data_IF_328321934744
#
_entry.id   IF_328321934744
#
_cell.length_a   1.000
_cell.length_b   1.000
_cell.length_c   1.000
_cell.angle_alpha   90.00
_cell.angle_beta   90.00
_cell.angle_gamma   90.00
#
_symmetry.space_group_name_H-M   'P 1'
#
loop_
_entity.id
_entity.type
_entity.pdbx_description
1 polymer ?
#
# COMPACT_ATOMS: atom_id res chain seq x y z
N UNK A 1 1.92 -14.93 -17.79
CA UNK A 1 1.93 -14.05 -18.28
C UNK A 1 2.36 -14.40 -19.73
N UNK A 2 1.66 -14.27 -21.40
CA UNK A 2 2.03 -14.67 -22.45
C UNK A 2 2.31 -13.25 -23.44
N UNK A 3 3.54 -13.60 -24.15
CA UNK A 3 4.44 -11.94 -24.79
C UNK A 3 4.30 -10.84 -24.13
N UNK A 4 4.62 -10.80 -22.93
CA UNK A 4 4.77 -9.68 -21.49
C UNK A 4 5.97 -8.90 -22.84
N UNK A 5 6.26 -8.17 -23.05
CA UNK A 5 6.74 -7.12 -22.98
C UNK A 5 7.19 -5.33 -22.91
N UNK A 6 8.21 -5.10 -23.01
CA UNK A 6 8.81 -3.47 -22.80
C UNK A 6 9.30 -3.59 -23.94
N UNK A 7 8.93 -1.93 -24.74
CA UNK A 7 9.28 -2.10 -26.43
C UNK A 7 9.24 -0.18 -26.41
N UNK A 8 10.59 -0.17 -26.81
CA UNK A 8 10.72 1.16 -27.48
C UNK A 8 10.21 1.46 -28.73
N UNK A 9 8.67 2.65 -28.63
CA UNK A 9 7.87 2.50 -29.99
C UNK A 9 7.97 4.03 -30.35
N UNK A 10 8.06 4.35 -31.68
CA UNK A 10 7.65 4.99 -32.58
C UNK A 10 6.05 5.53 -32.63
N UNK A 11 5.91 6.57 -32.06
CA UNK A 11 4.25 6.99 -32.71
C UNK A 11 3.40 6.18 -31.87
N UNK A 12 3.68 5.05 -30.93
CA UNK A 12 3.08 3.97 -30.31
C UNK A 12 2.43 2.71 -31.76
N UNK A 13 3.49 2.98 -32.99
CA UNK A 13 2.96 1.84 -33.91
C UNK A 13 3.96 1.23 -34.56
N UNK A 14 5.47 1.67 -34.25
CA UNK A 14 6.62 0.86 -35.01
C UNK A 14 7.30 0.68 -34.03
N UNK A 15 7.34 -0.70 -33.79
CA UNK A 15 8.32 -0.85 -32.80
C UNK A 15 9.60 -0.98 -32.98
N UNK A 16 10.42 0.07 -32.47
CA UNK A 16 11.87 0.23 -32.70
C UNK A 16 12.82 -1.07 -31.91
N UNK A 17 12.62 -0.92 -30.94
CA UNK A 17 13.59 -2.39 -29.70
C UNK A 17 12.46 -2.70 -29.40
N UNK A 18 12.62 -4.00 -28.84
CA UNK A 18 11.92 -4.60 -27.53
C UNK A 18 13.26 -4.37 -26.42
N UNK A 19 13.12 -4.05 -25.21
CA UNK A 19 14.10 -4.32 -24.37
C UNK A 19 13.67 -5.62 -23.39
N UNK A 20 12.32 -6.19 -23.60
CA UNK A 20 11.97 -7.38 -22.84
C UNK A 20 10.75 -8.33 -23.75
N UNK A 21 11.14 -9.47 -24.27
CA UNK A 21 10.02 -10.17 -24.41
C UNK A 21 9.59 -11.37 -24.18
N UNK A 22 9.00 -11.79 -23.56
CA UNK A 22 8.80 -13.77 -23.13
C UNK A 22 7.65 -14.01 -22.69
N UNK A 23 7.52 -15.44 -22.26
CA UNK A 23 6.48 -15.18 -21.17
C UNK A 23 7.10 -16.25 -19.82
N UNK A 24 5.97 -15.85 -19.03
CA UNK A 24 6.29 -15.77 -18.20
C UNK A 24 5.00 -16.91 -17.16
N UNK A 25 5.87 -17.73 -16.52
CA UNK A 25 4.86 -18.47 -15.54
C UNK A 25 5.18 -18.80 -14.18
N UNK A 26 3.88 -18.18 -13.30
CA UNK A 26 4.44 -18.33 -11.95
C UNK A 26 3.23 -19.67 -11.45
N UNK A 27 4.05 -20.55 -10.35
CA UNK A 27 2.68 -21.24 -9.64
C UNK A 27 3.02 -21.69 -8.50
N UNK A 28 1.96 -21.28 -7.60
CA UNK A 28 2.03 -21.00 -6.31
C UNK A 28 0.81 -22.26 -5.72
N UNK A 29 1.35 -22.89 -4.79
CA UNK A 29 1.05 -24.14 -4.05
C UNK A 29 1.00 -24.11 -2.69
N UNK A 30 -0.14 -23.89 -1.66
CA UNK A 30 -0.07 -23.92 0.06
C UNK A 30 -1.30 -24.70 0.76
N UNK A 31 -0.38 -25.14 1.73
CA UNK A 31 -0.83 -25.90 3.03
C UNK A 31 -0.63 -24.92 4.02
N UNK A 32 -1.86 -24.73 5.10
CA UNK A 32 -1.81 -23.89 6.30
C UNK A 32 -2.31 -25.19 7.51
N UNK A 33 -1.91 -24.25 8.73
CA UNK A 33 -2.56 -25.06 9.85
C UNK A 33 -2.86 -24.08 11.06
N UNK A 34 -3.63 -23.45 11.85
CA UNK A 34 -3.84 -23.15 12.57
C UNK A 34 -5.01 -23.65 13.79
N UNK A 35 -4.32 -23.16 15.06
CA UNK A 35 -4.78 -23.76 16.43
C UNK A 35 -6.05 -22.30 17.33
N UNK A 36 -6.66 -22.71 17.78
CA UNK A 36 -7.39 -21.56 18.93
C UNK A 36 -7.52 -22.12 20.23
N UNK A 37 -6.32 -21.49 21.13
CA UNK A 37 -6.50 -21.77 22.47
C UNK A 37 -7.34 -20.63 23.07
N UNK A 38 -8.53 -21.05 23.87
CA UNK A 38 -9.19 -19.97 24.60
C UNK A 38 -8.70 -20.35 26.29
N UNK A 39 -8.18 -19.56 27.03
CA UNK A 39 -7.58 -19.73 28.26
C UNK A 39 -7.98 -18.56 29.13
N UNK A 40 -9.00 -19.01 29.82
CA UNK A 40 -9.29 -17.91 31.11
C UNK A 40 -9.47 -16.26 29.67
N UNK A 41 -8.86 -15.56 30.09
CA UNK A 41 -8.79 -13.98 30.06
C UNK A 41 -7.96 -13.60 28.37
N UNK A 42 -7.30 -15.07 27.99
CA UNK A 42 -6.40 -14.88 26.88
C UNK A 42 -7.22 -15.74 25.52
N UNK A 43 -6.85 -15.53 24.48
CA UNK A 43 -6.60 -16.16 22.97
C UNK A 43 -5.82 -16.41 22.49
N UNK A 44 -4.89 -17.44 22.18
CA UNK A 44 -3.85 -18.01 21.84
C UNK A 44 -3.88 -18.51 20.58
N UNK A 45 -3.64 -17.79 19.35
CA UNK A 45 -3.55 -18.13 18.27
C UNK A 45 -2.03 -18.71 17.28
N UNK A 46 -1.95 -19.74 17.56
CA UNK A 46 -0.58 -19.96 16.65
C UNK A 46 -0.84 -20.35 15.49
N UNK A 47 0.32 -20.41 14.51
CA UNK A 47 -0.58 -20.44 12.68
C UNK A 47 0.64 -20.99 11.74
N UNK A 48 0.74 -21.72 11.00
CA UNK A 48 1.66 -22.14 10.17
C UNK A 48 1.51 -21.91 8.72
N UNK A 49 2.09 -21.59 8.15
CA UNK A 49 1.69 -21.71 6.24
C UNK A 49 3.30 -22.16 5.52
N UNK A 50 3.04 -22.98 4.86
CA UNK A 50 3.99 -23.48 4.22
C UNK A 50 3.72 -23.41 2.40
N UNK A 51 4.34 -22.32 1.87
CA UNK A 51 4.19 -22.08 0.27
C UNK A 51 5.15 -22.74 -0.63
N UNK A 52 4.87 -23.16 -1.64
CA UNK A 52 5.59 -23.51 -2.96
C UNK A 52 5.75 -22.46 -4.11
N UNK A 53 6.23 -22.05 -4.55
CA UNK A 53 6.41 -21.28 -5.83
C UNK A 53 7.24 -21.69 -6.94
N UNK A 54 6.91 -21.92 -8.01
CA UNK A 54 7.51 -22.51 -9.34
C UNK A 54 7.42 -21.42 -10.04
N UNK A 55 8.48 -21.02 -10.78
CA UNK A 55 8.92 -19.68 -11.79
C UNK A 55 9.95 -20.26 -12.68
N UNK A 56 8.93 -20.03 -14.01
CA UNK A 56 9.51 -20.27 -15.34
C UNK A 56 9.11 -19.07 -16.09
N UNK A 57 10.57 -18.90 -16.92
CA UNK A 57 10.54 -17.65 -18.17
C UNK A 57 11.28 -18.06 -19.30
N UNK A 58 10.60 -18.36 -20.46
CA UNK A 58 10.94 -18.47 -21.89
C UNK A 58 11.74 -16.64 -22.36
N UNK A 59 12.87 -16.55 -22.30
CA UNK A 59 13.06 -15.35 -23.14
C UNK A 59 12.77 -15.37 -24.33
N UNK A 60 12.03 -14.46 -25.30
CA UNK A 60 12.45 -14.38 -26.84
C UNK A 60 12.83 -13.93 -27.26
N UNK A 61 13.64 -12.84 -26.92
CA UNK A 61 14.73 -12.05 -27.15
C UNK A 61 16.27 -12.54 -27.28
N UNK A 62 16.30 -14.00 -26.75
CA UNK A 62 17.35 -15.38 -27.08
C UNK A 62 17.46 -16.07 -28.55
N UNK A 63 18.51 -15.60 -29.36
CA UNK A 63 18.21 -17.00 -30.20
C UNK A 63 18.17 -18.23 -30.14
N UNK A 64 18.21 -18.65 -28.94
CA UNK A 64 18.05 -20.09 -28.51
C UNK A 64 16.98 -20.22 -27.14
N UNK A 65 16.30 -21.23 -27.98
CA UNK A 65 14.93 -21.28 -26.75
C UNK A 65 15.90 -22.16 -25.97
N UNK A 66 15.19 -21.06 -24.36
CA UNK A 66 15.42 -22.49 -23.02
C UNK A 66 14.68 -21.50 -22.14
N UNK A 67 13.62 -22.84 -21.71
CA UNK A 67 13.40 -22.33 -20.57
C UNK A 67 13.89 -22.33 -19.05
N UNK A 68 14.17 -20.55 -18.50
CA UNK A 68 14.55 -20.88 -17.58
C UNK A 68 13.35 -20.85 -16.14
N UNK A 69 13.93 -21.86 -15.12
CA UNK A 69 13.12 -21.82 -14.01
C UNK A 69 14.06 -22.27 -12.75
N UNK A 70 13.08 -21.76 -11.64
CA UNK A 70 13.26 -22.11 -9.95
C UNK A 70 12.13 -22.10 -9.45
N UNK A 71 12.54 -22.54 -8.20
CA UNK A 71 11.49 -22.79 -7.22
C UNK A 71 12.05 -22.26 -5.68
N UNK A 72 10.71 -21.93 -4.77
CA UNK A 72 10.91 -21.18 -3.57
C UNK A 72 9.88 -22.03 -3.00
N UNK A 73 10.40 -22.24 -1.63
CA UNK A 73 9.49 -22.66 -0.73
C UNK A 73 9.89 -21.49 0.68
N UNK A 74 8.15 -20.95 1.37
CA UNK A 74 8.39 -20.43 2.42
C UNK A 74 8.02 -20.60 3.41
N UNK A 75 8.19 -20.74 4.80
CA UNK A 75 7.63 -21.13 5.86
C UNK A 75 7.16 -19.90 6.65
N UNK A 76 5.65 -19.98 7.05
CA UNK A 76 5.00 -18.21 7.40
C UNK A 76 4.64 -18.83 9.02
N UNK A 77 5.51 -18.65 9.86
CA UNK A 77 5.08 -19.26 11.28
C UNK A 77 3.72 -17.90 11.52
N UNK A 78 2.83 -18.06 12.28
CA UNK A 78 2.58 -16.32 12.99
C UNK A 78 1.65 -16.79 14.73
N UNK A 79 2.24 -16.15 15.33
CA UNK A 79 1.46 -16.10 17.05
C UNK A 79 0.48 -15.01 17.03
N UNK A 80 -0.59 -14.53 17.28
CA UNK A 80 -1.77 -14.04 18.03
C UNK A 80 -1.61 -14.28 19.87
N UNK A 81 -1.60 -13.45 20.42
CA UNK A 81 -1.57 -12.95 21.68
C UNK A 81 -2.95 -12.79 21.37
N UNK A 82 -4.30 -12.51 22.13
CA UNK A 82 -5.43 -11.12 22.37
C UNK A 82 -5.29 -11.50 24.09
N UNK A 83 -5.60 -10.50 25.00
CA UNK A 83 -5.73 -10.45 26.03
C UNK A 83 -7.22 -9.67 26.53
N UNK A 84 -8.27 -10.33 27.02
CA UNK A 84 -9.41 -9.35 27.19
C UNK A 84 -9.31 -9.04 28.50
N UNK A 85 -9.13 -7.99 28.96
CA UNK A 85 -8.96 -7.23 30.20
C UNK A 85 -10.77 -7.17 30.43
N UNK A 86 -11.12 -6.18 29.98
CA UNK A 86 -12.85 -6.38 30.29
C UNK A 86 -13.67 -6.84 28.75
N UNK A 87 -14.76 -6.87 29.13
CA UNK A 87 -15.96 -7.17 27.45
C UNK A 87 -15.97 -5.46 26.73
N UNK A 88 -14.70 -4.43 26.99
CA UNK A 88 -14.25 -2.79 26.76
C UNK A 88 -13.20 -3.05 26.22
N UNK A 89 -12.10 -3.75 26.38
CA UNK A 89 -11.04 -4.06 26.56
C UNK A 89 -9.77 -4.59 26.21
N UNK A 90 -9.20 -5.31 24.48
CA UNK A 90 -8.80 -5.85 24.44
C UNK A 90 -7.23 -5.80 24.34
N UNK A 91 -6.13 -6.19 24.58
CA UNK A 91 -4.74 -6.07 24.37
C UNK A 91 -4.95 -7.11 22.95
N UNK A 92 -3.62 -6.92 22.35
CA UNK A 92 -3.25 -7.48 21.45
C UNK A 92 -1.41 -7.56 21.35
N UNK A 93 -0.89 -9.01 21.25
CA UNK A 93 0.60 -8.64 20.48
C UNK A 93 0.24 -9.88 19.34
N UNK A 94 0.73 -8.93 18.10
CA UNK A 94 1.18 -10.57 17.15
C UNK A 94 1.93 -10.25 16.36
N UNK A 95 2.78 -11.63 15.76
CA UNK A 95 4.08 -11.11 15.37
C UNK A 95 3.93 -12.83 14.09
N UNK A 96 4.28 -12.56 13.29
CA UNK A 96 4.79 -13.37 11.94
C UNK A 96 5.83 -13.13 11.21
N UNK A 97 6.58 -14.25 9.76
CA UNK A 97 6.67 -14.49 9.09
C UNK A 97 5.79 -14.06 7.86
N UNK A 98 5.91 -13.16 6.99
CA UNK A 98 5.67 -13.52 5.66
C UNK A 98 6.96 -13.62 4.40
N UNK A 99 6.35 -12.95 3.59
CA UNK A 99 7.29 -12.71 2.08
C UNK A 99 6.60 -12.01 1.04
N UNK A 100 7.05 -11.93 0.08
CA UNK A 100 6.30 -11.47 -1.45
C UNK A 100 6.95 -12.22 -2.24
N UNK A 101 7.03 -12.83 -2.95
CA UNK A 101 7.37 -13.47 -4.76
C UNK A 101 8.00 -11.75 -5.44
N UNK A 102 8.87 -12.28 -6.72
CA UNK A 102 9.70 -11.42 -7.14
C UNK A 102 9.22 -11.45 -8.52
N UNK A 103 9.61 -10.42 -9.33
CA UNK A 103 9.71 -10.92 -10.66
C UNK A 103 10.60 -12.07 -11.09
N UNK A 104 9.45 -12.60 -11.97
CA UNK A 104 10.14 -14.16 -12.32
C UNK A 104 11.31 -14.29 -13.18
N UNK A 105 11.34 -12.92 -14.22
CA UNK A 105 12.85 -12.79 -14.95
C UNK A 105 14.22 -12.44 -14.05
N UNK A 106 13.62 -12.26 -12.56
CA UNK A 106 15.20 -11.54 -11.71
C UNK A 106 15.41 -13.33 -11.03
N UNK A 107 14.45 -13.73 -10.78
CA UNK A 107 14.33 -15.00 -9.77
C UNK A 107 14.95 -16.03 -10.80
N UNK A 108 14.70 -16.43 -11.97
CA UNK A 108 14.92 -17.96 -13.04
C UNK A 108 16.37 -17.11 -13.20
N UNK A 109 16.98 -15.86 -13.18
CA UNK A 109 18.38 -15.23 -13.63
C UNK A 109 19.47 -15.57 -12.28
N UNK A 110 19.06 -16.09 -11.13
CA UNK A 110 19.98 -16.08 -9.87
C UNK A 110 20.07 -14.28 -9.43
N UNK A 111 19.23 -13.42 -9.80
CA UNK A 111 20.08 -12.32 -9.45
C UNK A 111 19.65 -11.38 -8.13
N UNK A 112 18.44 -12.54 -7.38
CA UNK A 112 18.09 -12.07 -6.10
C UNK A 112 18.91 -12.32 -4.67
N UNK A 113 19.29 -11.93 -3.80
CA UNK A 113 19.61 -12.89 -2.55
C UNK A 113 18.54 -13.65 -2.27
N UNK A 114 17.35 -13.97 -2.17
CA UNK A 114 16.81 -14.94 -1.97
C UNK A 114 15.59 -15.16 -2.94
N UNK A 115 15.03 -16.62 -3.81
CA UNK A 115 13.74 -16.44 -4.25
C UNK A 115 12.73 -15.92 -3.86
N UNK A 116 12.30 -15.91 -2.37
CA UNK A 116 10.99 -15.46 -1.79
C UNK A 116 11.62 -14.79 -0.33
N UNK A 117 11.83 -13.59 -0.64
CA UNK A 117 12.34 -12.84 0.40
C UNK A 117 11.49 -12.72 1.67
N UNK A 118 12.11 -13.00 2.97
CA UNK A 118 11.32 -12.96 4.29
C UNK A 118 10.89 -11.46 4.35
N UNK A 119 9.71 -11.28 5.33
CA UNK A 119 9.31 -10.27 5.88
C UNK A 119 8.80 -10.50 7.19
N UNK A 120 9.50 -9.72 8.22
CA UNK A 120 9.08 -10.23 9.47
C UNK A 120 8.32 -8.96 10.34
N UNK A 121 7.13 -9.26 10.52
CA UNK A 121 6.33 -8.63 11.22
C UNK A 121 5.61 -8.58 12.33
N UNK A 122 5.44 -7.19 13.27
CA UNK A 122 4.60 -7.49 15.03
C UNK A 122 4.20 -6.31 14.99
N UNK A 123 2.87 -6.09 15.90
CA UNK A 123 1.97 -5.49 16.94
C UNK A 123 1.94 -5.49 18.01
N UNK A 124 1.84 -4.01 18.66
CA UNK A 124 1.62 -4.59 20.52
C UNK A 124 0.09 -3.55 20.20
N UNK A 125 -0.97 -3.69 20.39
CA UNK A 125 -2.06 -2.95 20.36
C UNK A 125 -3.20 -3.22 21.14
N UNK A 126 -4.42 -2.56 21.34
CA UNK A 126 -5.72 -2.33 21.76
C UNK A 126 -6.91 -2.40 21.32
N UNK A 127 -7.66 -2.75 21.65
CA UNK A 127 -8.80 -1.89 20.92
C UNK A 127 -9.61 -1.77 22.26
N UNK A 128 -10.00 -0.93 22.16
CA UNK A 128 -11.26 -0.06 23.60
C UNK A 128 -12.36 0.46 22.77
N UNK A 129 -13.29 0.05 23.58
CA UNK A 129 -14.56 0.65 23.60
C UNK A 129 -14.92 1.48 25.45
N UNK A 130 -14.83 2.64 25.06
CA UNK A 130 -14.64 3.48 25.97
C UNK A 130 -16.16 3.33 26.60
N UNK A 131 -17.18 3.99 25.38
CA UNK A 131 -18.63 4.09 25.71
C UNK A 131 -19.16 2.98 24.29
N UNK A 132 -20.35 3.00 24.10
CA UNK A 132 -20.98 1.53 23.62
C UNK A 132 -20.75 1.88 22.19
N UNK A 133 -20.66 3.84 22.12
CA UNK A 133 -21.32 3.85 20.58
C UNK A 133 -19.43 4.67 19.87
N UNK A 134 -18.21 4.07 21.37
CA UNK A 134 -16.94 4.57 20.53
C UNK A 134 -16.28 3.16 20.24
N UNK A 135 -15.16 2.91 19.50
CA UNK A 135 -14.45 2.20 19.31
C UNK A 135 -12.92 3.00 18.75
N UNK A 136 -11.89 2.92 19.69
CA UNK A 136 -10.67 3.13 19.51
C UNK A 136 -9.86 1.85 19.53
N UNK A 137 -8.94 1.77 18.47
CA UNK A 137 -8.09 1.10 18.02
C UNK A 137 -6.02 1.64 17.80
N UNK A 138 -5.49 1.35 18.72
CA UNK A 138 -3.94 1.81 18.30
C UNK A 138 -3.35 0.46 18.74
N UNK A 139 -2.13 1.07 18.08
CA UNK A 139 -1.22 -0.38 17.53
C UNK A 139 0.09 0.52 17.25
N UNK A 140 1.71 0.24 18.30
CA UNK A 140 2.61 0.01 17.75
C UNK A 140 3.20 -1.34 17.05
N UNK A 141 3.39 -1.02 16.05
CA UNK A 141 3.97 -2.03 15.29
C UNK A 141 5.37 -1.63 14.13
N UNK A 142 5.65 -2.79 13.99
CA UNK A 142 7.63 -3.36 13.38
C UNK A 142 7.71 -3.99 12.36
N UNK A 143 7.63 -3.57 10.85
CA UNK A 143 8.26 -5.01 9.88
C UNK A 143 9.86 -4.81 9.30
N UNK A 144 10.16 -5.84 8.97
CA UNK A 144 11.38 -5.95 8.53
C UNK A 144 11.41 -6.84 7.05
N UNK A 145 12.18 -6.09 6.22
CA UNK A 145 11.93 -7.05 4.67
C UNK A 145 13.65 -7.21 4.33
N UNK A 146 14.03 -9.01 4.22
CA UNK A 146 15.15 -8.86 3.95
C UNK A 146 15.62 -8.33 2.67
N UNK A 147 14.89 -7.96 2.04
CA UNK A 147 15.20 -7.33 0.36
C UNK A 147 14.01 -7.20 -0.29
N UNK A 148 14.05 -5.82 -0.51
CA UNK A 148 13.44 -4.86 -1.23
C UNK A 148 13.93 -4.95 -3.07
N UNK A 149 12.92 -4.71 -3.97
CA UNK A 149 13.12 -4.71 -4.99
C UNK A 149 13.05 -3.05 -5.91
N UNK A 150 13.73 -2.58 -6.58
CA UNK A 150 13.50 -1.40 -7.24
C UNK A 150 12.76 -1.68 -8.90
N UNK A 151 11.64 -0.97 -9.57
CA UNK A 151 11.60 -0.98 -10.46
C UNK A 151 12.20 -0.05 -11.49
N UNK A 152 12.90 -0.34 -12.62
CA UNK A 152 13.72 0.46 -13.15
C UNK A 152 13.35 0.65 -14.54
N UNK A 153 12.30 1.26 -14.88
CA UNK A 153 11.19 1.76 -15.67
C UNK A 153 11.61 1.22 -16.86
N UNK A 154 12.92 2.91 -17.42
CA UNK A 154 13.57 2.66 -18.71
C UNK A 154 14.27 1.16 -19.57
N UNK A 155 14.43 0.58 -18.19
CA UNK A 155 15.25 -0.74 -18.67
C UNK A 155 14.47 -1.89 -18.54
N UNK A 156 13.33 -1.70 -17.92
CA UNK A 156 12.45 -2.91 -17.58
C UNK A 156 12.44 -4.04 -16.69
N UNK A 157 13.77 -3.67 -15.83
CA UNK A 157 14.27 -4.34 -15.01
C UNK A 157 14.25 -4.38 -13.52
N UNK A 158 13.88 -5.09 -12.48
CA UNK A 158 13.67 -4.95 -11.47
C UNK A 158 15.26 -5.47 -10.75
N UNK A 159 15.35 -4.44 -10.09
CA UNK A 159 16.70 -4.14 -9.23
C UNK A 159 16.87 -4.71 -7.19
N UNK A 160 17.69 -6.05 -7.12
CA UNK A 160 17.52 -6.16 -5.52
C UNK A 160 17.86 -5.16 -5.27
N UNK A 161 17.50 -4.34 -4.06
CA UNK A 161 17.92 -3.49 -3.12
C UNK A 161 18.25 -4.20 -1.73
N UNK A 162 18.21 -3.57 -0.63
CA UNK A 162 18.83 -4.08 0.97
C UNK A 162 17.62 -4.48 1.64
N UNK A 163 18.37 -4.95 2.49
CA UNK A 163 16.97 -5.06 4.08
C UNK A 163 16.70 -3.59 4.13
N UNK A 164 15.45 -3.59 4.41
CA UNK A 164 14.59 -2.65 4.92
C UNK A 164 13.82 -2.39 6.14
N UNK A 165 13.36 -1.56 7.30
CA UNK A 165 12.75 -1.58 8.28
C UNK A 165 11.70 -0.22 8.21
N UNK A 166 10.36 -1.05 8.44
CA UNK A 166 9.60 0.17 8.85
C UNK A 166 9.04 -0.09 10.15
N UNK A 167 8.69 1.28 10.82
CA UNK A 167 7.99 1.34 12.68
C UNK A 167 7.23 2.10 12.70
N UNK A 168 6.30 2.04 13.37
CA UNK A 168 4.93 3.20 13.54
C UNK A 168 3.95 3.03 14.17
N UNK A 169 3.30 3.84 14.65
CA UNK A 169 2.05 4.21 15.43
C UNK A 169 0.80 4.18 14.32
N UNK A 170 -0.03 3.22 14.60
CA UNK A 170 -1.55 3.68 14.08
C UNK A 170 -2.36 3.71 15.40
N UNK A 171 -3.41 4.76 14.53
CA UNK A 171 -4.87 5.40 15.54
C UNK A 171 -5.81 5.12 14.66
N UNK A 172 -7.10 4.38 15.02
CA UNK A 172 -8.12 4.21 14.51
C UNK A 172 -9.00 4.49 15.19
N UNK A 173 -9.98 5.65 15.54
CA UNK A 173 -11.14 6.05 15.65
C UNK A 173 -12.51 6.27 15.54
N UNK A 174 -13.46 5.45 15.66
CA UNK A 174 -15.04 5.70 15.18
C UNK A 174 -15.85 6.13 16.53
N UNK A 175 -16.75 7.21 15.90
CA UNK A 175 -17.37 7.74 17.12
C UNK A 175 -18.78 7.89 16.18
N UNK A 176 -20.07 7.45 17.05
CA UNK A 176 -21.73 7.73 16.95
C UNK A 176 -21.92 8.92 18.06
N UNK A 177 -21.27 9.91 17.71
CA UNK A 177 -21.71 10.77 18.55
C UNK A 177 -23.29 11.30 18.64
N UNK A 178 -23.91 10.61 18.06
CA UNK A 178 -25.63 10.99 18.29
C UNK A 178 -26.05 9.66 16.94
N UNK A 179 -27.39 9.55 17.12
CA UNK A 179 -28.28 8.46 16.63
C UNK A 179 -28.18 8.80 14.84
N UNK A 180 -27.74 10.25 14.25
CA UNK A 180 -27.22 11.06 13.16
C UNK A 180 -26.20 11.21 12.87
N UNK A 181 -24.86 11.17 13.91
CA UNK A 181 -23.80 12.04 13.62
C UNK A 181 -22.66 11.29 13.74
N UNK A 182 -21.90 10.80 13.12
CA UNK A 182 -20.68 9.83 13.21
C UNK A 182 -19.39 10.53 12.82
N UNK A 183 -18.18 10.09 13.22
CA UNK A 183 -16.95 10.90 13.15
C UNK A 183 -15.65 9.52 12.57
N UNK A 184 -15.20 9.36 11.99
CA UNK A 184 -14.39 8.62 11.83
C UNK A 184 -12.55 9.39 11.48
N UNK A 185 -11.83 9.04 11.95
CA UNK A 185 -10.59 8.74 12.39
C UNK A 185 -9.58 7.72 11.95
N UNK A 186 -8.59 7.73 10.88
CA UNK A 186 -7.77 6.90 11.35
C UNK A 186 -6.07 7.84 10.34
N UNK A 187 -4.98 7.59 11.84
CA UNK A 187 -3.66 7.91 11.34
C UNK A 187 -2.69 7.67 11.73
N UNK A 188 -1.52 7.38 10.73
CA UNK A 188 -0.26 6.34 10.78
C UNK A 188 0.76 7.19 10.76
N UNK A 189 1.93 7.20 11.58
CA UNK A 189 3.00 7.44 11.65
C UNK A 189 4.18 6.57 11.38
N UNK A 190 4.77 6.70 10.52
CA UNK A 190 6.02 6.01 9.99
C UNK A 190 7.34 6.45 9.86
N UNK A 191 8.23 5.38 10.50
CA UNK A 191 9.88 6.09 10.09
C UNK A 191 10.42 4.56 9.44
N UNK A 192 10.38 4.70 8.45
CA UNK A 192 11.23 3.74 7.41
C UNK A 192 12.30 4.09 6.93
N UNK A 193 13.28 3.40 6.49
CA UNK A 193 14.90 3.53 6.52
C UNK A 193 15.04 1.87 6.24
N UNK A 194 16.32 1.92 5.53
CA UNK A 194 17.11 1.30 4.83
C UNK A 194 18.37 0.97 5.68
N UNK A 195 18.46 -0.81 6.15
CA UNK A 195 19.65 -1.16 6.93
C UNK A 195 20.90 -1.35 6.36
N UNK A 196 20.96 -1.20 5.02
CA UNK A 196 22.69 -1.29 4.07
C UNK A 196 22.81 -0.24 4.03
N UNK A 197 22.35 1.18 3.52
CA UNK A 197 22.84 2.06 3.23
C UNK A 197 23.17 3.25 4.69
N UNK A 198 24.02 4.04 4.47
CA UNK A 198 24.37 5.13 4.95
C UNK A 198 23.33 6.05 5.63
N UNK A 199 23.65 6.43 7.29
CA UNK A 199 22.76 7.22 7.96
C UNK A 199 22.94 8.78 6.98
N UNK A 200 21.61 9.15 6.82
CA UNK A 200 21.15 10.01 5.84
C UNK A 200 20.79 9.91 4.57
N UNK A 201 21.78 9.02 4.18
CA UNK A 201 21.11 8.16 2.85
C UNK A 201 20.00 6.96 2.71
N UNK A 202 19.41 6.68 3.81
CA UNK A 202 19.13 5.61 4.15
C UNK A 202 17.38 5.72 4.14
N UNK A 203 16.84 7.25 3.54
CA UNK A 203 15.27 7.14 3.40
C UNK A 203 14.84 6.10 2.47
N UNK A 204 13.70 5.60 2.51
CA UNK A 204 12.97 5.19 1.78
C UNK A 204 12.09 6.00 0.72
N UNK A 205 12.32 6.04 -0.57
CA UNK A 205 11.88 7.26 -1.63
C UNK A 205 10.29 6.63 -1.29
N UNK A 206 9.50 8.34 -1.71
CA UNK A 206 7.86 7.81 -1.32
C UNK A 206 7.66 6.88 -0.43
N UNK A 207 7.83 6.71 0.76
CA UNK A 207 7.51 5.84 1.81
C UNK A 207 6.72 7.35 3.26
N UNK A 208 5.61 6.74 3.15
CA UNK A 208 4.79 8.19 3.87
C UNK A 208 4.91 8.12 5.09
N UNK A 209 5.58 9.32 5.48
CA UNK A 209 6.03 9.31 7.43
C UNK A 209 4.45 9.64 8.03
N UNK A 210 3.70 10.50 7.65
CA UNK A 210 2.27 10.82 8.21
C UNK A 210 1.11 11.00 6.90
N UNK A 211 0.34 9.97 7.73
CA UNK A 211 -1.27 9.51 6.86
C UNK A 211 -2.15 9.63 7.41
N UNK A 212 -3.34 10.74 7.33
CA UNK A 212 -4.52 10.90 8.35
C UNK A 212 -5.48 10.98 7.15
N UNK A 213 -6.62 10.02 7.67
CA UNK A 213 -7.73 10.17 7.13
C UNK A 213 -9.29 10.36 8.13
N UNK A 214 -9.87 11.16 7.80
CA UNK A 214 -10.97 11.75 8.58
C UNK A 214 -12.42 11.35 7.69
N UNK A 215 -13.61 11.30 8.46
CA UNK A 215 -15.10 11.71 7.78
C UNK A 215 -15.93 12.49 8.87
N UNK A 216 -16.64 12.97 8.90
CA UNK A 216 -17.69 13.44 9.56
C UNK A 216 -18.71 12.82 8.45
N UNK A 217 -19.56 12.15 9.52
CA UNK A 217 -21.24 11.84 8.48
C UNK A 217 -22.45 11.92 9.21
N UNK A 218 -23.49 12.42 8.44
CA UNK A 218 -24.64 12.48 9.02
C UNK A 218 -25.41 11.56 7.94
N UNK A 219 -26.27 10.88 9.29
CA UNK A 219 -27.69 10.74 9.18
C UNK A 219 -28.69 10.84 9.68
N UNK A 220 -29.43 11.65 9.16
CA UNK A 220 -30.76 11.88 9.96
C UNK A 220 -31.98 11.26 9.63
N UNK A 221 -32.84 11.27 10.95
CA UNK A 221 -34.18 10.45 10.42
C UNK A 221 -35.02 11.34 9.73
N UNK A 222 -34.73 12.40 9.09
CA UNK A 222 -35.98 13.58 7.93
C UNK A 222 -35.24 12.93 6.70
N UNK A 223 -34.28 11.68 6.57
CA UNK A 223 -34.15 11.50 4.84
C UNK A 223 -32.60 12.30 4.44
N UNK A 224 -32.49 13.38 5.48
CA UNK A 224 -31.10 13.81 5.33
C UNK A 224 -30.05 13.32 5.43
N UNK A 225 -28.69 13.10 4.73
CA UNK A 225 -27.69 12.69 4.18
C UNK A 225 -26.62 13.16 3.72
N UNK A 226 -25.13 13.47 4.45
CA UNK A 226 -24.43 13.89 4.15
C UNK A 226 -23.02 13.78 4.71
N UNK A 227 -21.89 13.55 4.30
CA UNK A 227 -20.40 13.73 4.57
C UNK A 227 -19.16 14.45 4.31
N UNK A 228 -18.92 14.53 5.01
CA UNK A 228 -17.35 15.31 4.39
C UNK A 228 -16.30 14.19 4.82
N UNK A 229 -15.03 14.08 4.10
CA UNK A 229 -14.49 13.26 4.16
C UNK A 229 -12.82 13.93 3.69
N UNK A 230 -11.82 14.01 4.72
CA UNK A 230 -10.54 13.93 4.24
C UNK A 230 -9.18 13.48 4.38
N UNK A 231 -8.81 13.90 3.62
CA UNK A 231 -7.17 12.82 2.92
C UNK A 231 -5.80 13.64 3.31
N UNK A 232 -5.10 13.54 4.30
CA UNK A 232 -3.60 13.86 4.43
C UNK A 232 -3.10 13.36 4.14
N UNK A 233 -1.27 13.63 3.49
CA UNK A 233 -0.59 12.92 3.17
C UNK A 233 0.72 13.78 3.39
N UNK A 234 1.72 13.09 4.70
CA UNK A 234 2.64 14.61 4.72
C UNK A 234 3.48 14.48 3.27
N UNK A 235 5.08 15.48 3.20
CA UNK A 235 5.44 15.81 2.18
C UNK A 235 6.44 14.73 2.84
N UNK A 236 7.51 14.08 1.58
CA UNK A 236 8.35 12.98 2.59
C UNK A 236 9.91 13.18 1.46
N UNK A 237 11.01 12.44 1.72
CA UNK A 237 11.74 11.91 0.78
C UNK A 237 11.44 11.21 -0.66
N UNK A 238 12.04 12.12 -1.87
CA UNK A 238 11.61 11.07 -3.35
C UNK A 238 13.07 10.41 -3.83
N UNK A 239 14.10 10.46 -3.20
CA UNK A 239 14.99 10.17 -3.05
C UNK A 239 15.80 9.76 -2.00
N UNK A 240 17.03 8.50 -1.60
CA UNK A 240 17.59 8.10 -0.52
C UNK A 240 18.48 9.42 0.34
N UNK A 241 18.79 10.42 -0.20
CA UNK A 241 19.64 11.00 0.64
C UNK A 241 18.23 12.36 1.19
N UNK A 242 16.96 12.49 0.60
CA UNK A 242 15.96 13.41 0.92
C UNK A 242 16.68 14.80 0.44
N UNK A 243 17.17 14.95 -0.30
CA UNK A 243 17.52 16.10 -1.16
C UNK A 243 16.72 16.75 -2.13
N UNK A 244 15.96 15.39 -2.75
CA UNK A 244 14.75 16.12 -3.40
C UNK A 244 13.25 15.16 -2.47
N UNK A 245 12.08 15.82 -2.49
CA UNK A 245 11.31 15.76 -1.43
C UNK A 245 10.20 15.63 -2.45
N UNK A 246 8.73 14.71 -2.39
CA UNK A 246 7.97 14.70 -2.97
C UNK A 246 6.64 15.67 -1.99
N UNK A 247 5.85 16.80 -2.32
CA UNK A 247 4.97 17.52 -1.99
C UNK A 247 3.92 16.59 -1.17
N UNK A 248 3.51 16.68 -0.55
CA UNK A 248 1.96 16.65 0.58
C UNK A 248 0.88 17.32 0.06
N UNK A 249 -0.16 16.67 0.72
CA UNK A 249 -1.47 17.49 0.24
C UNK A 249 -2.56 17.18 1.38
N UNK A 250 -3.33 18.02 0.91
CA UNK A 250 -4.77 17.60 1.69
C UNK A 250 -6.34 17.72 1.31
N UNK A 251 -6.71 16.94 0.68
CA UNK A 251 -7.53 16.55 -0.31
C UNK A 251 -8.69 16.75 0.83
N UNK A 252 -10.12 17.75 0.58
CA UNK A 252 -11.53 17.42 0.75
C UNK A 252 -12.23 17.09 -0.11
N UNK A 253 -13.08 15.85 0.14
CA UNK A 253 -14.55 15.36 -0.29
C UNK A 253 -15.80 15.52 0.55
N UNK A 254 -16.70 15.94 -0.13
CA UNK A 254 -18.40 15.92 0.75
C UNK A 254 -19.12 15.81 -0.57
N UNK A 255 -20.20 15.15 0.30
CA UNK A 255 -21.61 15.10 -0.30
C UNK A 255 -22.99 15.17 0.64
N UNK A 256 -23.64 15.75 0.07
CA UNK A 256 -25.08 15.73 0.91
C UNK A 256 -26.26 14.78 -0.45
N UNK A 257 -27.07 14.50 0.96
CA UNK A 257 -28.52 14.19 -0.16
C UNK A 257 -30.22 13.91 0.76
N UNK A 258 -30.77 13.48 0.18
CA UNK A 258 -32.40 13.70 0.77
C UNK A 258 -32.87 12.46 0.11
N UNK A 259 -33.14 11.10 0.96
CA UNK A 259 -33.96 10.23 0.79
C UNK A 259 -35.14 10.62 1.19
N UNK A 260 -36.42 10.71 -0.18
CA UNK A 260 -38.12 10.60 0.51
C UNK A 260 -38.61 9.72 -0.07
N UNK A 261 -39.22 8.56 0.41
CA UNK A 261 -39.94 7.35 0.24
C UNK A 261 -38.93 6.56 -0.67
N UNK A 262 -38.87 6.52 -1.88
CA UNK A 262 -38.45 5.73 -3.09
C UNK A 262 -37.30 6.70 -3.67
N UNK A 263 -37.06 7.65 -3.64
CA UNK A 263 -36.75 8.90 -4.66
C UNK A 263 -34.91 9.11 -3.45
N UNK A 264 -33.79 9.12 -3.52
CA UNK A 264 -32.85 9.46 -3.15
C UNK A 264 -32.25 10.49 -4.17
N UNK A 265 -32.20 11.70 -3.92
CA UNK A 265 -31.08 12.44 -4.44
C UNK A 265 -29.67 12.99 -3.52
N UNK A 266 -28.53 12.69 -4.60
CA UNK A 266 -27.60 12.87 -3.86
C UNK A 266 -26.38 14.08 -4.80
N UNK A 267 -25.57 14.98 -4.17
CA UNK A 267 -24.75 15.79 -4.71
C UNK A 267 -23.53 15.31 -4.10
N UNK A 268 -22.39 15.39 -4.83
CA UNK A 268 -21.14 15.04 -4.30
C UNK A 268 -20.35 16.05 -5.30
N UNK A 269 -19.11 16.76 -4.02
CA UNK A 269 -18.33 17.56 -4.61
C UNK A 269 -16.72 17.04 -4.35
N UNK A 270 -15.84 16.29 -5.47
CA UNK A 270 -14.36 15.50 -5.01
C UNK A 270 -13.82 16.84 -5.23
N UNK A 271 -12.53 16.98 -4.00
CA UNK A 271 -11.88 17.99 -4.23
C UNK A 271 -12.57 19.41 -3.83
N UNK A 272 -13.48 19.01 -2.92
CA UNK A 272 -14.41 20.62 -2.77
C UNK A 272 -13.54 21.88 -2.51
N UNK A 273 -12.12 21.77 -1.88
CA UNK A 273 -11.47 22.92 -2.09
C UNK A 273 -10.81 23.38 -3.17
N UNK A 274 -10.91 22.99 -4.41
CA UNK A 274 -9.75 22.64 -5.56
C UNK A 274 -8.43 22.78 -5.28
N UNK A 275 -7.74 21.99 -4.02
CA UNK A 275 -6.69 22.27 -3.86
C UNK A 275 -6.29 21.48 -5.53
N UNK A 276 -4.44 21.84 -5.33
CA UNK A 276 -3.94 21.85 -6.51
C UNK A 276 -2.97 20.40 -5.92
N UNK A 277 -2.54 19.53 -6.17
CA UNK A 277 -1.28 18.32 -6.10
C UNK A 277 -0.83 17.68 -6.73
N UNK A 278 0.06 16.86 -6.41
CA UNK A 278 0.61 16.17 -6.87
C UNK A 278 0.24 14.23 -6.96
N UNK A 279 -0.56 13.83 -7.60
CA UNK A 279 -1.38 12.29 -7.08
C UNK A 279 -0.03 11.02 -7.09
N UNK A 280 0.20 10.94 -8.04
CA UNK A 280 2.06 10.75 -8.16
C UNK A 280 3.12 11.29 -8.33
N UNK A 281 4.15 11.05 -7.50
CA UNK A 281 5.69 11.82 -7.64
C UNK A 281 6.80 10.89 -7.60
N UNK A 282 7.34 11.04 -8.41
CA UNK A 282 9.34 10.64 -8.43
C UNK A 282 9.98 10.74 -9.27
N UNK A 283 10.86 10.86 -8.36
CA UNK A 283 12.53 11.60 -8.74
C UNK A 283 12.66 11.10 -10.08
N UNK A 284 13.45 11.87 -10.88
CA UNK A 284 13.72 10.92 -12.37
C UNK A 284 14.61 11.82 -12.77
N UNK A 285 15.41 11.45 -13.70
CA UNK A 285 16.46 12.01 -14.23
C UNK A 285 15.97 12.06 -15.29
N UNK A 286 15.76 13.29 -16.38
CA UNK A 286 15.22 13.74 -17.46
C UNK A 286 16.14 14.73 -18.02
N UNK A 287 16.21 15.56 -19.32
CA UNK A 287 16.58 16.49 -19.91
C UNK A 287 15.94 16.85 -21.46
N UNK A 288 15.59 18.56 -20.96
CA UNK A 288 14.54 18.81 -21.79
C UNK A 288 15.61 19.67 -23.02
N UNK A 289 14.79 19.69 -24.28
CA UNK A 289 15.67 20.33 -25.10
C UNK A 289 16.36 21.88 -25.60
N UNK A 290 15.97 22.20 -24.16
CA UNK A 290 16.99 23.63 -23.52
C UNK A 290 18.03 23.26 -22.45
N UNK A 291 18.47 21.99 -22.11
CA UNK A 291 19.28 21.66 -20.94
C UNK A 291 20.08 21.36 -21.22
N UNK A 292 21.36 22.10 -21.03
CA UNK A 292 22.38 21.16 -21.14
C UNK A 292 23.15 19.79 -20.87
N UNK A 293 22.39 19.96 -19.30
CA UNK A 293 22.98 18.37 -18.98
C UNK A 293 21.63 17.77 -18.16
N UNK A 294 21.55 16.58 -18.07
CA UNK A 294 20.22 16.20 -17.00
C UNK A 294 19.88 16.77 -15.77
N UNK A 295 18.55 17.01 -15.16
CA UNK A 295 18.32 17.19 -14.22
C UNK A 295 18.06 15.84 -13.29
N UNK A 296 18.05 15.70 -12.44
CA UNK A 296 16.99 14.69 -11.02
C UNK A 296 15.60 15.56 -10.81
N UNK A 297 14.88 15.30 -11.06
CA UNK A 297 13.83 16.55 -10.35
C UNK A 297 12.27 15.42 -10.14
N UNK A 298 11.30 16.30 -9.85
CA UNK A 298 10.18 15.35 -9.24
C UNK A 298 9.22 15.68 -10.73
N UNK A 299 9.45 14.32 -11.36
CA UNK A 299 7.75 14.57 -12.36
C UNK A 299 6.60 13.68 -11.73
N UNK A 300 5.38 13.93 -12.06
CA UNK A 300 4.22 14.11 -11.27
C UNK A 300 2.69 14.00 -12.45
N UNK A 301 2.11 13.09 -11.72
CA UNK A 301 0.78 13.29 -12.43
C UNK A 301 -0.16 14.55 -11.40
N UNK A 302 -0.92 15.14 -12.17
CA UNK A 302 -1.71 15.97 -11.64
C UNK A 302 -3.25 15.31 -10.86
N UNK A 303 -2.94 16.05 -9.82
CA UNK A 303 -4.77 15.48 -9.05
C UNK A 303 -5.83 16.11 -9.67
N UNK A 304 -6.79 15.16 -9.75
CA UNK A 304 -8.03 15.67 -9.97
C UNK A 304 -8.20 16.81 -9.92
N UNK A 305 -8.87 17.75 -10.73
CA UNK A 305 -9.67 18.94 -10.62
C UNK A 305 -10.79 18.79 -9.93
N UNK A 306 -11.33 20.11 -9.17
CA UNK A 306 -12.99 19.83 -8.22
C UNK A 306 -14.01 19.36 -9.16
N UNK A 307 -14.14 18.16 -9.11
CA UNK A 307 -15.41 17.86 -9.85
C UNK A 307 -16.75 17.58 -8.76
N UNK A 308 -17.83 17.88 -10.09
CA UNK A 308 -19.18 17.82 -9.10
C UNK A 308 -20.01 16.95 -9.97
N UNK A 309 -20.80 15.85 -9.22
CA UNK A 309 -21.23 14.87 -9.61
C UNK A 309 -23.17 14.73 -9.23
N UNK A 310 -24.15 14.74 -9.67
CA UNK A 310 -25.36 14.55 -8.95
C UNK A 310 -26.01 13.10 -9.41
N UNK A 311 -26.59 12.71 -8.61
CA UNK A 311 -27.17 10.99 -9.02
C UNK A 311 -29.12 11.54 -8.09
N UNK A 312 -29.91 10.51 -9.18
CA UNK A 312 -31.11 9.90 -8.29
C UNK A 312 -31.37 8.31 -8.36
N UNK A 313 -31.25 8.03 -7.22
CA UNK A 313 -31.61 6.75 -7.07
C UNK A 313 -33.06 6.58 -7.19
N UNK A 314 -33.87 5.33 -7.65
CA UNK A 314 -34.90 4.84 -7.40
C UNK A 314 -35.40 3.72 -6.68
N UNK A 315 -35.78 3.24 -5.94
CA UNK A 315 -35.95 1.65 -5.22
C UNK A 315 -37.39 1.69 -5.45
N UNK A 316 -37.41 -0.38 -5.83
CA UNK A 316 -38.62 -0.79 -6.38
C UNK A 316 -39.57 -1.19 -5.29
#
# INVERSE_FOLDING_TARGET
SINNELSHTLNRSAVLVRYQLGDIFETNSAAFAQVNFDVGRFRINPAIRVDHFSFEYNDELVTTYKTLSDDGVMYSPKLNILFNYSPAMQWYIKAGRGFHSNDTRVVVRNSARATLPAAYGSDLGFIWKPYKNMVLNMAAWYLYLDQEFVYVGDAGVVEPSGRTQRQGIDLSARVQATDWLYFNLDANYTIARSLDDSEGENYIPLAPDLTVVGSVRVQHKSGMFGSVNVRYLDGRPANEDNSIKAEGYTVLDANIGYAWKRITLNVQVLNALDTEWNETQFATESRLDGEAESVEEIHFTPGTPRFVKAGIIFEF
#
